data_IF_268967072364
#
_entry.id   IF_268967072364
#
_cell.length_a   1.000
_cell.length_b   1.000
_cell.length_c   1.000
_cell.angle_alpha   90.00
_cell.angle_beta   90.00
_cell.angle_gamma   90.00
#
_symmetry.space_group_name_H-M   'P 1'
#
loop_
_entity.id
_entity.type
_entity.pdbx_description
1 polymer ?
#
# COMPACT_ATOMS: atom_id res chain seq x y z
N UNK A 1 4.34 5.18 19.41
CA UNK A 1 4.67 6.30 18.91
C UNK A 1 3.90 5.96 17.46
N UNK A 2 4.66 5.74 16.57
CA UNK A 2 4.73 5.32 15.35
C UNK A 2 3.22 5.07 14.69
N UNK A 3 2.44 3.64 15.41
CA UNK A 3 1.26 3.43 15.29
C UNK A 3 0.28 4.48 15.56
N UNK A 4 0.51 5.46 16.44
CA UNK A 4 -0.73 6.30 16.95
C UNK A 4 -0.40 7.17 15.82
N UNK A 5 0.48 7.98 15.59
CA UNK A 5 0.78 8.74 14.44
C UNK A 5 0.17 8.29 13.07
N UNK A 6 0.17 6.76 13.08
CA UNK A 6 -0.58 6.27 11.38
C UNK A 6 -2.13 6.37 12.24
N UNK A 7 -2.45 5.63 13.16
CA UNK A 7 -4.14 5.76 13.38
C UNK A 7 -4.51 7.23 13.39
N UNK A 8 -4.12 8.48 13.80
CA UNK A 8 -4.44 9.67 14.46
C UNK A 8 -4.03 10.48 12.30
N UNK A 9 -3.45 10.02 11.96
CA UNK A 9 -2.95 10.55 10.30
C UNK A 9 -4.24 9.55 9.61
N UNK A 10 -4.97 8.81 9.46
CA UNK A 10 -6.21 7.85 8.72
C UNK A 10 -7.33 8.44 8.98
N UNK A 11 -7.59 9.07 10.83
CA UNK A 11 -8.71 9.84 11.29
C UNK A 11 -8.70 11.02 9.99
N UNK A 12 -7.89 11.52 10.35
CA UNK A 12 -7.74 12.92 9.72
C UNK A 12 -8.27 12.74 7.88
N UNK A 13 -7.73 11.60 7.28
CA UNK A 13 -7.54 11.67 5.90
C UNK A 13 -8.66 11.08 5.81
N UNK A 14 -9.29 10.08 6.14
CA UNK A 14 -10.62 9.05 5.70
C UNK A 14 -11.58 9.74 5.38
N UNK A 15 -12.24 10.78 6.47
CA UNK A 15 -13.33 11.15 5.91
C UNK A 15 -13.20 12.01 4.50
N UNK A 16 -12.31 12.82 4.00
CA UNK A 16 -12.42 13.59 2.66
C UNK A 16 -12.01 12.12 1.69
N UNK A 17 -11.26 11.05 1.74
CA UNK A 17 -10.95 9.92 1.05
C UNK A 17 -12.20 9.31 0.30
N UNK A 18 -13.24 8.83 1.48
CA UNK A 18 -14.42 7.96 1.43
C UNK A 18 -15.42 8.90 0.79
N UNK A 19 -15.92 9.87 0.97
CA UNK A 19 -16.90 10.85 1.14
C UNK A 19 -16.63 11.75 -0.50
N UNK A 20 -15.45 11.92 -0.29
CA UNK A 20 -14.97 13.22 -1.97
C UNK A 20 -14.23 12.18 -2.45
N UNK A 21 -13.23 11.25 -2.42
CA UNK A 21 -12.35 10.48 -3.44
C UNK A 21 -13.63 9.21 -4.20
N UNK A 22 -14.49 8.71 -3.17
CA UNK A 22 -15.36 7.86 -3.46
C UNK A 22 -14.48 6.11 -3.88
N UNK A 23 -13.75 6.14 -2.96
CA UNK A 23 -12.44 4.76 -3.32
C UNK A 23 -13.52 3.64 -3.28
N UNK A 24 -13.45 2.73 -4.87
CA UNK A 24 -14.02 1.45 -4.55
C UNK A 24 -13.00 1.02 -4.07
N UNK A 25 -13.10 -0.03 -2.97
CA UNK A 25 -12.59 -1.00 -2.08
C UNK A 25 -12.49 -2.52 -2.93
N UNK A 26 -11.78 -2.76 -4.04
CA UNK A 26 -11.77 -3.96 -4.65
C UNK A 26 -11.84 -4.75 -3.67
N UNK A 27 -11.10 -5.16 -2.26
CA UNK A 27 -10.60 -6.16 -1.17
C UNK A 27 -11.70 -6.01 -0.69
N UNK A 28 -12.98 -5.21 -0.52
CA UNK A 28 -14.14 -5.86 0.15
C UNK A 28 -15.32 -6.49 -0.55
N UNK A 29 -14.88 -7.11 -1.57
CA UNK A 29 -15.82 -7.77 -2.74
C UNK A 29 -15.78 -9.37 -2.28
N UNK A 30 -14.40 -9.43 -1.92
CA UNK A 30 -14.54 -11.15 -1.91
C UNK A 30 -15.00 -11.06 -0.03
N UNK A 31 -14.81 -10.30 1.32
CA UNK A 31 -15.55 -10.77 2.38
C UNK A 31 -17.31 -10.83 1.97
N UNK A 32 -17.44 -9.75 0.86
CA UNK A 32 -18.91 -9.24 0.82
C UNK A 32 -19.09 -10.66 0.26
N UNK A 33 -18.93 -11.22 -0.82
CA UNK A 33 -19.06 -12.57 -1.43
C UNK A 33 -19.10 -13.61 -0.50
N UNK A 34 -18.41 -13.74 0.86
CA UNK A 34 -18.54 -14.68 1.48
C UNK A 34 -19.46 -14.78 2.38
N UNK A 35 -19.96 -13.54 2.94
CA UNK A 35 -21.30 -13.05 3.76
C UNK A 35 -22.71 -13.08 2.86
N UNK A 36 -22.53 -13.05 1.43
CA UNK A 36 -23.76 -12.84 1.02
C UNK A 36 -24.78 -14.19 0.68
N UNK A 37 -26.09 -14.15 1.17
CA UNK A 37 -26.96 -14.89 1.87
C UNK A 37 -27.69 -15.22 0.23
N UNK A 38 -28.40 -16.67 0.28
CA UNK A 38 -29.20 -17.20 -0.90
C UNK A 38 -30.57 -16.75 -0.27
N UNK A 39 -31.66 -16.65 -1.09
CA UNK A 39 -32.82 -16.79 -1.14
C UNK A 39 -33.37 -17.81 0.12
N UNK A 40 -32.64 -18.74 -0.12
CA UNK A 40 -32.96 -20.21 0.96
C UNK A 40 -32.30 -20.25 2.16
N UNK A 41 -31.60 -19.50 2.57
CA UNK A 41 -31.10 -19.28 4.25
C UNK A 41 -30.20 -20.78 4.68
N UNK A 42 -29.43 -21.10 4.07
CA UNK A 42 -28.53 -22.46 4.46
C UNK A 42 -27.66 -21.83 4.86
N UNK A 43 -27.33 -22.95 6.25
CA UNK A 43 -25.77 -22.40 6.88
C UNK A 43 -24.59 -22.20 6.71
N UNK A 44 -24.67 -23.01 5.43
CA UNK A 44 -23.60 -22.74 4.34
C UNK A 44 -23.97 -22.12 3.14
N UNK A 45 -22.76 -20.88 2.82
CA UNK A 45 -23.39 -19.58 2.21
C UNK A 45 -22.73 -20.01 0.85
N UNK A 46 -23.17 -19.12 -0.26
CA UNK A 46 -23.59 -20.39 -1.50
C UNK A 46 -21.96 -19.80 -2.41
N UNK A 47 -21.26 -18.69 -1.90
CA UNK A 47 -19.76 -19.00 -1.94
C UNK A 47 -18.56 -20.16 -1.76
N UNK A 48 -19.02 -20.67 -0.63
CA UNK A 48 -18.26 -22.05 -0.14
C UNK A 48 -18.67 -22.92 -0.78
N UNK A 49 -19.76 -23.17 -1.14
CA UNK A 49 -20.50 -24.55 -2.27
C UNK A 49 -19.80 -24.56 -3.33
N UNK A 50 -19.23 -23.40 -3.88
CA UNK A 50 -18.57 -22.91 -5.85
C UNK A 50 -17.56 -24.16 -5.08
N UNK A 51 -17.66 -25.53 -6.64
CA UNK A 51 -16.39 -26.13 -6.87
C UNK A 51 -15.29 -24.89 -7.47
N UNK A 52 -15.58 -24.51 -7.69
CA UNK A 52 -14.70 -23.38 -8.97
C UNK A 52 -13.97 -22.55 -7.65
N UNK A 53 -14.56 -22.40 -6.81
CA UNK A 53 -14.26 -21.39 -6.13
C UNK A 53 -12.99 -22.42 -5.61
N UNK A 54 -13.30 -23.56 -4.62
CA UNK A 54 -12.20 -24.45 -4.01
C UNK A 54 -11.21 -24.85 -4.91
N UNK A 55 -11.42 -25.14 -5.82
CA UNK A 55 -10.22 -25.17 -7.03
C UNK A 55 -9.34 -24.20 -7.27
N UNK A 56 -9.41 -23.08 -7.45
CA UNK A 56 -9.09 -21.74 -7.75
C UNK A 56 -8.17 -21.66 -6.38
N UNK A 57 -8.24 -21.69 -5.02
CA UNK A 57 -8.31 -21.80 -3.79
C UNK A 57 -6.81 -22.90 -3.88
N UNK A 58 -7.32 -24.09 -4.45
CA UNK A 58 -6.38 -25.03 -4.08
C UNK A 58 -5.18 -24.84 -4.71
N UNK A 59 -4.64 -24.15 -6.28
CA UNK A 59 -3.84 -24.35 -6.75
C UNK A 59 -2.82 -23.41 -6.32
N UNK A 60 -3.32 -21.97 -5.69
CA UNK A 60 -2.29 -21.58 -5.09
C UNK A 60 -1.54 -21.67 -3.48
N UNK A 61 -3.04 -22.58 -3.05
CA UNK A 61 -2.51 -22.70 -1.70
C UNK A 61 -1.34 -24.22 -1.80
N UNK A 62 -1.57 -25.01 -2.92
CA UNK A 62 -0.79 -26.24 -3.04
C UNK A 62 0.80 -25.63 -3.24
N UNK A 63 0.62 -25.43 -4.65
CA UNK A 63 1.62 -24.59 -4.97
C UNK A 63 2.32 -23.66 -4.08
N UNK A 64 1.79 -22.95 -3.71
CA UNK A 64 3.31 -21.72 -2.24
C UNK A 64 2.92 -23.42 -1.18
N UNK A 65 2.25 -23.85 -0.66
CA UNK A 65 3.02 -25.02 0.20
C UNK A 65 4.03 -25.83 0.05
N UNK A 66 4.15 -26.20 -1.34
CA UNK A 66 5.03 -27.11 -1.60
C UNK A 66 6.17 -26.10 -1.83
N UNK A 67 6.06 -24.84 -2.46
CA UNK A 67 7.61 -24.04 -2.36
C UNK A 67 8.14 -24.12 -1.18
N UNK A 68 6.87 -23.47 -0.03
CA UNK A 68 7.55 -23.06 0.89
C UNK A 68 8.05 -24.04 2.03
N UNK A 69 7.89 -25.51 1.65
CA UNK A 69 7.75 -26.52 2.33
C UNK A 69 9.54 -26.97 2.13
N UNK A 70 9.44 -26.56 0.74
CA UNK A 70 11.36 -26.56 0.28
C UNK A 70 12.16 -25.44 0.40
N UNK A 71 11.24 -24.86 1.06
CA UNK A 71 12.57 -23.86 1.65
C UNK A 71 12.75 -24.39 2.96
N UNK A 72 12.04 -25.01 3.86
CA UNK A 72 11.96 -25.57 4.85
C UNK A 72 13.19 -26.82 4.70
N UNK A 73 12.99 -27.16 3.57
CA UNK A 73 13.22 -28.86 3.52
C UNK A 73 13.84 -29.39 2.14
N UNK A 74 15.24 -28.69 1.76
CA UNK A 74 15.53 -28.97 0.49
C UNK A 74 15.35 -30.28 -0.13
N UNK A 75 15.12 -31.52 0.75
CA UNK A 75 15.18 -32.34 -0.10
C UNK A 75 13.93 -32.79 -1.10
N UNK A 76 12.79 -31.74 -0.32
CA UNK A 76 11.70 -32.10 -1.32
C UNK A 76 11.88 -31.37 -2.80
N UNK A 77 10.82 -31.57 -3.60
CA UNK A 77 10.97 -30.93 -4.78
C UNK A 77 10.19 -29.68 -5.05
N UNK A 78 10.94 -28.74 -5.55
CA UNK A 78 10.32 -27.30 -5.97
C UNK A 78 9.53 -27.33 -7.27
N UNK A 79 8.74 -26.20 -7.14
CA UNK A 79 7.90 -26.05 -8.64
C UNK A 79 8.47 -24.76 -8.61
N UNK A 80 9.09 -24.60 -9.73
CA UNK A 80 9.51 -22.84 -10.31
C UNK A 80 8.33 -22.77 -11.65
N UNK A 81 8.03 -21.43 -10.79
CA UNK A 81 6.85 -20.66 -11.47
C UNK A 81 7.73 -19.80 -12.60
N UNK A 82 8.92 -19.55 -12.83
CA UNK A 82 9.53 -18.78 -13.72
C UNK A 82 9.09 -19.15 -15.05
N UNK A 83 8.02 -18.30 -15.91
CA UNK A 83 7.66 -18.34 -17.01
C UNK A 83 8.77 -17.52 -18.13
N UNK A 84 9.42 -17.65 -18.54
CA UNK A 84 10.01 -17.37 -19.47
C UNK A 84 9.54 -16.49 -21.03
N UNK A 85 9.65 -15.31 -20.97
CA UNK A 85 8.93 -13.92 -22.03
C UNK A 85 10.08 -13.39 -22.47
N UNK A 86 9.94 -13.40 -23.94
CA UNK A 86 10.97 -12.61 -24.80
C UNK A 86 11.62 -11.55 -24.37
N UNK A 87 10.43 -10.63 -23.92
CA UNK A 87 10.39 -9.18 -23.46
C UNK A 87 10.03 -8.94 -21.64
N UNK A 88 9.60 -10.07 -20.84
CA UNK A 88 9.65 -9.78 -19.74
C UNK A 88 9.76 -11.48 -19.00
N UNK A 89 11.01 -11.44 -18.33
CA UNK A 89 11.69 -12.59 -17.88
C UNK A 89 10.94 -12.26 -16.06
N UNK A 90 9.35 -12.88 -15.99
CA UNK A 90 9.05 -12.58 -14.88
C UNK A 90 8.07 -14.27 -14.31
N UNK A 91 8.35 -14.25 -13.18
CA UNK A 91 7.64 -15.11 -12.20
C UNK A 91 6.52 -14.83 -12.00
N UNK A 92 5.69 -16.02 -12.25
CA UNK A 92 4.33 -15.90 -11.53
C UNK A 92 4.13 -16.19 -10.66
N UNK A 93 3.06 -15.02 -10.00
CA UNK A 93 3.08 -15.06 -8.71
C UNK A 93 1.27 -14.92 -8.56
N UNK A 94 0.68 -16.04 -8.02
CA UNK A 94 -0.63 -16.55 -7.75
C UNK A 94 -1.47 -15.29 -6.90
N UNK A 95 -0.49 -14.46 -5.93
CA UNK A 95 -1.10 -13.59 -5.31
C UNK A 95 -1.29 -11.85 -6.57
N UNK A 96 -0.63 -11.84 -6.98
CA UNK A 96 -0.72 -10.85 -8.53
C UNK A 96 -1.86 -11.01 -9.12
N UNK A 97 -1.86 -12.33 -9.60
CA UNK A 97 -2.76 -12.62 -10.65
C UNK A 97 -4.16 -12.42 -9.86
N UNK A 98 -4.31 -12.86 -7.87
CA UNK A 98 -5.61 -12.72 -7.79
C UNK A 98 -5.89 -11.13 -7.50
N UNK A 99 -4.86 -10.18 -6.93
CA UNK A 99 -4.73 -8.85 -6.81
C UNK A 99 -5.09 -8.47 -8.13
N UNK A 100 -4.90 -8.38 -9.21
CA UNK A 100 -5.39 -8.32 -10.71
C UNK A 100 -6.77 -8.50 -11.26
N UNK A 101 -7.18 -9.34 -10.55
CA UNK A 101 -8.40 -9.46 -10.95
C UNK A 101 -9.75 -8.99 -9.98
N UNK A 102 -9.31 -8.71 -9.16
CA UNK A 102 -9.95 -7.58 -7.90
C UNK A 102 -10.00 -5.96 -8.51
N UNK A 103 -8.97 -5.77 -9.11
CA UNK A 103 -8.82 -4.01 -9.05
C UNK A 103 -9.65 -3.99 -10.54
N UNK A 104 -10.09 -2.77 -10.35
CA UNK A 104 -10.60 -2.34 -12.35
C UNK A 104 -9.69 -2.46 -13.05
N UNK A 105 -10.33 -2.87 -14.29
CA UNK A 105 -9.68 -3.03 -15.75
C UNK A 105 -8.61 -1.71 -15.74
N UNK A 106 -8.67 -0.44 -15.72
CA UNK A 106 -8.50 1.02 -15.84
C UNK A 106 -7.02 1.25 -15.22
N UNK A 107 -6.51 0.63 -14.24
CA UNK A 107 -6.00 0.60 -13.17
C UNK A 107 -5.16 -0.52 -13.22
N UNK A 108 -5.62 -1.70 -13.73
CA UNK A 108 -4.88 -2.41 -14.13
C UNK A 108 -4.05 -2.47 -15.61
N UNK A 109 -4.83 -2.13 -16.42
CA UNK A 109 -4.01 -1.07 -17.20
C UNK A 109 -2.94 -0.41 -17.41
N UNK A 110 -3.32 0.87 -16.80
CA UNK A 110 -1.99 1.36 -15.62
C UNK A 110 -0.58 0.89 -15.24
N UNK A 111 -1.12 -0.08 -14.41
CA UNK A 111 0.25 -1.30 -13.70
C UNK A 111 1.01 -1.73 -15.26
N UNK A 112 0.19 -2.76 -15.93
CA UNK A 112 0.66 -2.82 -17.19
C UNK A 112 2.21 -2.26 -17.58
N UNK A 113 0.74 -0.92 -18.10
CA UNK A 113 1.80 -0.19 -19.13
C UNK A 113 3.03 0.69 -18.60
N UNK A 114 3.18 1.08 -17.25
CA UNK A 114 3.91 2.01 -16.05
C UNK A 114 4.95 0.77 -16.12
N UNK A 115 4.93 -0.93 -15.97
CA UNK A 115 5.79 -1.71 -15.85
C UNK A 115 6.68 -1.77 -16.89
N UNK A 116 5.87 -2.17 -18.15
CA UNK A 116 6.53 -1.75 -19.29
C UNK A 116 7.60 -0.41 -19.71
N UNK A 117 6.98 0.50 -19.50
CA UNK A 117 8.15 1.80 -19.51
C UNK A 117 9.21 1.74 -18.87
N UNK A 118 8.67 1.24 -17.41
CA UNK A 118 10.01 1.15 -16.35
C UNK A 118 10.80 0.21 -16.62
N UNK A 119 10.82 -0.91 -17.66
CA UNK A 119 11.44 -2.02 -18.31
C UNK A 119 12.07 -1.36 -19.35
N UNK A 120 11.69 -0.86 -20.14
CA UNK A 120 12.28 0.22 -21.50
C UNK A 120 13.02 1.30 -21.02
N UNK A 121 13.08 1.75 -19.78
CA UNK A 121 13.87 2.52 -19.46
C UNK A 121 14.81 1.84 -18.69
N UNK A 122 14.54 0.91 -18.11
CA UNK A 122 15.47 0.11 -17.22
C UNK A 122 16.59 -0.41 -18.38
N UNK A 123 16.27 -0.83 -19.49
CA UNK A 123 16.95 -1.46 -20.65
C UNK A 123 17.86 -0.52 -21.72
N UNK A 124 17.06 1.12 -21.20
CA UNK A 124 18.06 2.09 -21.80
C UNK A 124 19.08 2.38 -20.85
N UNK A 125 18.44 2.37 -20.01
CA UNK A 125 19.92 2.92 -18.59
C UNK A 125 20.69 1.91 -18.79
N UNK A 126 20.99 0.63 -18.67
CA UNK A 126 21.60 -0.39 -18.67
C UNK A 126 22.44 -0.64 -20.12
N UNK A 127 21.88 0.11 -21.52
CA UNK A 127 22.71 0.52 -22.90
C UNK A 127 23.67 1.28 -22.31
N UNK A 128 23.26 2.41 -22.21
CA UNK A 128 24.43 3.37 -22.03
C UNK A 128 25.00 3.79 -20.97
N UNK A 129 25.10 2.32 -20.31
CA UNK A 129 26.31 2.51 -19.06
C UNK A 129 25.80 2.92 -17.45
N UNK A 130 24.19 3.42 -17.54
CA UNK A 130 24.01 4.63 -16.56
C UNK A 130 23.09 3.70 -15.37
N UNK A 131 24.10 3.39 -13.91
CA UNK A 131 23.37 2.41 -12.62
C UNK A 131 23.85 1.29 -12.70
N UNK A 132 24.70 0.97 -13.38
CA UNK A 132 25.17 -0.61 -13.06
C UNK A 132 26.12 -0.48 -11.77
N UNK A 133 26.55 0.51 -11.19
CA UNK A 133 27.31 0.28 -9.76
C UNK A 133 26.24 -0.54 -8.82
N UNK A 134 26.10 -1.60 -8.44
CA UNK A 134 25.44 -2.03 -7.69
C UNK A 134 25.60 -1.02 -6.17
N UNK A 135 24.91 -0.42 -5.64
CA UNK A 135 24.55 0.40 -4.70
C UNK A 135 24.26 -1.37 -4.05
N UNK A 136 24.32 -1.31 -2.79
CA UNK A 136 23.99 -2.55 -2.24
C UNK A 136 22.27 -2.10 -1.76
N UNK A 137 21.17 -3.38 -2.22
CA UNK A 137 20.02 -3.22 -2.19
C UNK A 137 19.57 -2.10 -1.21
N UNK A 138 18.70 -1.42 -1.61
CA UNK A 138 18.30 -0.19 -0.20
C UNK A 138 17.18 -0.60 0.69
N UNK A 139 16.59 -1.69 0.19
CA UNK A 139 15.23 -2.19 0.65
C UNK A 139 14.97 -3.68 0.43
N UNK A 140 14.75 -3.97 0.74
CA UNK A 140 14.04 -5.65 0.48
C UNK A 140 12.92 -5.74 -0.41
N UNK A 141 12.36 -4.15 -0.64
CA UNK A 141 11.25 -4.07 -1.53
C UNK A 141 12.14 -3.15 -3.02
N UNK A 142 13.21 -3.46 -3.05
CA UNK A 142 13.95 -2.25 -4.27
C UNK A 142 14.68 -3.48 -5.78
N UNK A 143 13.12 -3.72 -6.29
CA UNK A 143 13.20 -4.61 -7.36
C UNK A 143 13.40 -3.16 -8.42
N UNK A 144 14.87 -3.13 -8.58
CA UNK A 144 15.06 -2.30 -10.38
C UNK A 144 16.61 -1.78 -9.84
N UNK A 145 17.02 -0.77 -11.29
CA UNK A 145 17.76 0.09 -10.71
C UNK A 145 17.64 1.11 -9.83
N UNK A 146 18.67 1.78 -9.18
CA UNK A 146 17.89 2.72 -7.84
C UNK A 146 17.83 3.92 -8.22
N UNK A 147 18.10 4.41 -9.64
CA UNK A 147 17.70 5.32 -10.34
C UNK A 147 15.97 5.89 -10.40
N UNK A 148 15.52 4.20 -10.68
CA UNK A 148 13.91 3.93 -10.76
C UNK A 148 13.32 3.91 -9.10
N UNK A 149 14.11 3.39 -8.53
CA UNK A 149 13.70 3.65 -7.29
C UNK A 149 13.34 5.09 -6.50
N UNK A 150 14.21 5.96 -7.02
CA UNK A 150 14.67 7.38 -6.59
C UNK A 150 13.17 8.01 -7.69
N UNK A 151 13.18 7.56 -8.52
CA UNK A 151 11.92 8.15 -9.26
C UNK A 151 10.43 7.73 -8.97
N UNK A 152 10.28 6.56 -8.58
CA UNK A 152 8.97 6.09 -7.64
C UNK A 152 8.85 6.59 -6.20
N UNK A 153 10.13 7.27 -5.44
CA UNK A 153 10.11 8.06 -4.90
C UNK A 153 9.73 9.34 -4.87
N UNK A 154 10.19 10.23 -5.96
CA UNK A 154 9.52 11.15 -6.23
C UNK A 154 8.27 11.67 -6.63
N UNK A 155 7.73 9.79 -7.67
CA UNK A 155 5.78 10.00 -7.71
C UNK A 155 4.97 9.74 -6.38
N UNK A 156 5.58 9.14 -5.29
CA UNK A 156 5.04 9.00 -4.45
C UNK A 156 4.86 10.20 -3.87
N UNK A 157 5.84 11.30 -3.52
CA UNK A 157 5.36 12.57 -3.05
C UNK A 157 4.57 13.42 -3.98
N UNK A 158 4.84 13.26 -5.10
CA UNK A 158 3.80 13.85 -6.30
C UNK A 158 2.19 13.20 -5.90
N UNK A 159 2.44 12.36 -5.69
CA UNK A 159 0.42 11.61 -5.62
C UNK A 159 0.18 12.53 -3.89
N UNK A 160 1.14 12.05 -2.72
CA UNK A 160 0.99 12.28 -1.46
C UNK A 160 0.94 14.22 -1.38
N UNK A 161 1.73 14.83 -1.41
CA UNK A 161 1.52 16.25 -1.49
C UNK A 161 0.13 17.00 -2.54
N UNK A 162 -0.01 16.19 -3.67
CA UNK A 162 -0.84 16.68 -4.60
C UNK A 162 -2.40 16.19 -4.09
N UNK A 163 -2.59 14.66 -3.30
CA UNK A 163 -3.43 14.56 -2.05
C UNK A 163 -4.20 15.24 -1.31
N UNK A 164 -2.93 15.96 -0.34
CA UNK A 164 -2.86 16.78 0.67
C UNK A 164 -3.54 18.28 0.24
N UNK A 165 -3.44 18.86 -1.19
CA UNK A 165 -3.62 19.60 -2.01
C UNK A 165 -4.93 19.74 -2.20
N UNK A 166 -5.52 18.71 -2.89
CA UNK A 166 -7.39 18.56 -3.37
C UNK A 166 -7.62 18.51 -1.69
N UNK A 167 -7.09 17.95 -0.73
CA UNK A 167 -8.19 17.76 0.83
C UNK A 167 -7.64 18.87 1.02
N UNK A 168 -7.61 20.29 1.13
CA UNK A 168 -6.73 21.24 1.89
C UNK A 168 -7.55 21.95 2.52
N UNK A 169 -9.18 21.93 2.17
CA UNK A 169 -10.18 22.94 2.78
C UNK A 169 -10.43 22.25 3.98
N UNK A 170 -10.81 20.73 3.72
CA UNK A 170 -10.74 19.33 4.46
C UNK A 170 -10.21 19.54 5.77
N UNK A 171 -8.51 19.21 5.73
CA UNK A 171 -7.72 19.54 6.45
C UNK A 171 -7.62 20.81 7.22
N UNK A 172 -7.76 22.08 6.49
CA UNK A 172 -7.99 23.53 7.29
C UNK A 172 -9.02 23.22 8.54
N UNK A 173 -10.37 22.68 8.01
CA UNK A 173 -11.88 22.11 8.82
C UNK A 173 -11.40 21.44 10.24
N UNK A 174 -10.66 20.36 9.47
CA UNK A 174 -9.80 19.63 11.01
C UNK A 174 -8.95 20.25 11.64
N UNK A 175 -7.83 21.18 11.00
CA UNK A 175 -7.17 21.91 12.37
C UNK A 175 -7.95 22.99 13.09
N UNK A 176 -8.87 23.68 12.44
CA UNK A 176 -9.89 24.50 12.90
C UNK A 176 -10.86 24.05 14.23
N UNK A 177 -11.17 22.40 13.93
CA UNK A 177 -11.44 22.13 14.85
C UNK A 177 -11.00 21.35 16.05
N UNK A 178 -9.72 21.34 15.78
CA UNK A 178 -8.28 20.86 17.27
C UNK A 178 -8.73 22.29 17.96
N UNK A 179 -7.94 23.10 17.14
CA UNK A 179 -7.36 24.44 17.83
C UNK A 179 -8.53 25.04 18.36
N UNK A 180 -9.89 25.49 18.12
CA UNK A 180 -10.82 26.13 18.39
C UNK A 180 -11.93 26.19 18.70
N UNK A 181 -12.10 24.62 19.00
CA UNK A 181 -12.99 23.93 19.24
C UNK A 181 -14.50 23.92 18.45
N UNK A 182 -14.62 24.01 16.98
CA UNK A 182 -15.49 24.58 16.32
C UNK A 182 -16.79 23.68 16.14
N UNK A 183 -17.84 23.94 17.10
CA UNK A 183 -18.50 23.27 16.71
C UNK A 183 -19.93 22.91 15.62
N UNK A 184 -19.46 23.44 14.50
CA UNK A 184 -19.87 23.49 13.08
C UNK A 184 -19.63 21.99 12.50
N UNK A 185 -18.37 21.47 13.02
CA UNK A 185 -17.58 20.69 12.28
C UNK A 185 -17.83 19.29 13.33
N UNK A 186 -18.51 18.58 12.74
CA UNK A 186 -19.91 17.20 13.35
C UNK A 186 -17.93 16.34 13.04
N UNK A 187 -17.83 15.38 13.64
CA UNK A 187 -16.64 14.52 14.24
C UNK A 187 -17.20 13.17 15.12
N UNK A 188 -18.51 12.89 15.05
CA UNK A 188 -19.04 11.75 15.85
C UNK A 188 -19.01 10.61 15.05
N UNK A 189 -18.80 10.41 13.73
CA UNK A 189 -18.36 9.56 12.93
C UNK A 189 -16.94 8.51 12.83
N UNK A 190 -16.47 9.41 13.34
CA UNK A 190 -14.83 9.34 13.28
C UNK A 190 -14.51 8.45 14.90
N UNK A 191 -13.43 7.59 14.74
CA UNK A 191 -13.00 6.79 15.74
C UNK A 191 -12.26 7.60 16.66
N UNK A 192 -11.73 8.72 16.64
CA UNK A 192 -11.28 9.28 17.43
C UNK A 192 -11.51 10.98 17.06
N UNK A 193 -12.42 11.89 18.13
CA UNK A 193 -12.51 13.43 17.90
C UNK A 193 -11.39 14.07 17.02
N UNK A 194 -11.22 14.93 16.13
CA UNK A 194 -10.48 15.48 15.36
C UNK A 194 -9.44 16.21 16.49
N UNK A 195 -9.32 17.10 17.42
CA UNK A 195 -8.64 17.32 18.33
C UNK A 195 -7.97 16.06 18.97
N UNK A 196 -8.61 15.12 19.38
CA UNK A 196 -7.33 13.94 20.02
C UNK A 196 -6.40 13.18 18.91
N UNK A 197 -7.22 13.32 17.79
CA UNK A 197 -6.42 13.13 16.48
C UNK A 197 -5.12 13.88 16.23
N UNK A 198 -5.49 15.08 15.91
CA UNK A 198 -4.25 16.01 15.98
C UNK A 198 -2.98 16.22 17.26
N UNK A 199 -3.64 16.38 18.41
CA UNK A 199 -3.04 16.31 19.02
C UNK A 199 -2.12 14.99 19.70
N UNK A 200 -3.01 13.99 19.63
CA UNK A 200 -2.30 12.34 18.60
C UNK A 200 -0.97 12.55 18.01
N UNK A 201 -1.65 13.15 16.52
CA UNK A 201 -0.02 12.70 16.13
C UNK A 201 0.92 13.83 15.99
N UNK A 202 1.17 14.99 17.16
CA UNK A 202 1.64 15.92 17.06
C UNK A 202 2.11 15.51 18.38
N UNK A 203 1.80 14.63 19.68
CA UNK A 203 2.43 14.13 20.69
C UNK A 203 3.68 12.95 19.95
N UNK A 204 2.99 11.87 19.21
CA UNK A 204 3.38 10.89 18.70
C UNK A 204 4.71 11.17 17.70
N UNK A 205 4.63 12.22 16.88
CA UNK A 205 5.62 13.09 15.96
C UNK A 205 6.94 13.38 17.14
N UNK A 206 6.48 14.24 17.84
CA UNK A 206 6.93 14.52 19.35
C UNK A 206 7.84 13.68 19.71
N UNK A 207 7.69 12.22 20.25
CA UNK A 207 8.06 11.35 20.70
C UNK A 207 9.02 10.58 19.99
N UNK A 208 8.56 10.81 18.10
CA UNK A 208 9.49 9.92 17.67
C UNK A 208 10.59 10.69 17.57
N UNK A 209 10.66 11.86 17.27
CA UNK A 209 11.82 13.14 16.76
C UNK A 209 12.62 13.29 18.11
N UNK A 210 12.09 13.36 19.22
CA UNK A 210 12.63 13.35 20.69
C UNK A 210 13.99 12.05 20.66
N UNK A 211 12.90 11.08 20.74
CA UNK A 211 13.53 9.65 20.59
C UNK A 211 15.05 9.38 19.62
N UNK A 212 14.35 10.07 18.36
CA UNK A 212 15.55 9.91 17.70
C UNK A 212 16.93 10.95 18.06
N UNK A 213 16.36 11.99 18.36
CA UNK A 213 17.18 13.07 18.84
C UNK A 213 18.23 12.33 20.05
N UNK A 214 17.84 11.73 20.68
CA UNK A 214 18.36 11.19 22.28
C UNK A 214 19.47 9.69 21.49
N UNK A 215 19.23 9.30 20.31
CA UNK A 215 19.88 8.33 19.77
C UNK A 215 21.10 9.26 18.82
N UNK A 216 20.98 10.65 18.83
CA UNK A 216 22.55 11.62 18.26
C UNK A 216 21.89 11.80 16.68
N UNK A 217 20.74 11.19 16.13
CA UNK A 217 20.53 11.42 14.85
C UNK A 217 20.15 13.56 14.60
N UNK A 218 20.91 14.15 13.68
CA UNK A 218 21.02 15.63 13.59
C UNK A 218 19.57 15.88 12.80
N UNK A 219 19.10 17.57 13.41
CA UNK A 219 17.39 17.24 13.15
C UNK A 219 17.13 17.68 11.81
N UNK A 220 18.27 17.77 10.73
CA UNK A 220 17.44 17.50 9.45
C UNK A 220 17.39 15.94 8.97
N UNK A 221 18.17 14.99 9.59
CA UNK A 221 18.04 13.94 9.67
C UNK A 221 16.58 13.28 10.12
N UNK A 222 15.87 13.51 11.06
CA UNK A 222 15.21 12.93 11.52
C UNK A 222 14.14 13.54 10.93
N UNK A 223 13.78 15.37 10.46
CA UNK A 223 13.04 15.66 9.73
C UNK A 223 13.05 15.16 8.32
N UNK A 224 14.13 14.80 7.49
CA UNK A 224 13.54 13.74 6.60
C UNK A 224 13.60 12.63 6.47
N UNK A 225 14.08 11.62 7.65
CA UNK A 225 12.97 10.35 7.52
C UNK A 225 11.90 10.49 8.20
N UNK A 226 11.73 11.41 8.77
CA UNK A 226 9.94 11.27 9.16
C UNK A 226 9.11 11.77 7.88
N UNK A 227 9.85 12.67 7.24
CA UNK A 227 9.16 13.26 6.01
C UNK A 227 8.86 11.98 5.18
N UNK A 228 10.18 11.26 4.54
CA UNK A 228 9.95 9.75 3.64
C UNK A 228 9.13 8.59 4.21
N UNK A 229 8.99 8.63 5.57
CA UNK A 229 7.82 7.58 6.38
C UNK A 229 6.80 7.96 6.10
N UNK A 230 6.24 9.20 6.27
CA UNK A 230 4.90 9.71 6.25
C UNK A 230 4.56 9.59 5.00
N UNK A 231 5.35 10.12 3.78
CA UNK A 231 5.09 9.67 2.21
C UNK A 231 4.65 7.97 2.32
N UNK A 232 5.67 7.66 2.47
CA UNK A 232 5.33 5.94 2.32
C UNK A 232 4.00 5.23 3.06
N UNK A 233 3.75 5.82 4.21
CA UNK A 233 2.99 5.32 4.50
C UNK A 233 1.58 5.97 3.97
N UNK A 234 1.49 7.24 3.89
CA UNK A 234 0.40 8.19 3.34
C UNK A 234 0.11 7.23 1.66
N UNK A 235 1.15 7.03 0.81
CA UNK A 235 0.84 6.08 -0.20
C UNK A 235 0.43 4.83 -0.64
N UNK A 236 0.99 4.22 0.54
CA UNK A 236 1.00 3.02 0.29
C UNK A 236 -0.75 2.28 0.83
N UNK A 237 -1.12 3.65 1.78
CA UNK A 237 -2.50 3.61 1.79
C UNK A 237 -3.52 3.69 1.43
N UNK A 238 -3.16 4.39 0.00
CA UNK A 238 -3.93 5.30 -1.11
C UNK A 238 -4.03 3.90 -1.78
N UNK A 239 -2.86 3.17 -2.09
CA UNK A 239 -2.65 2.31 -2.76
C UNK A 239 -3.66 0.80 -2.61
N UNK A 240 -3.60 0.68 -1.45
CA UNK A 240 -4.26 -0.61 -0.95
C UNK A 240 -6.00 -0.21 -0.60
N UNK A 241 -6.24 0.99 -0.48
CA UNK A 241 -7.87 1.69 -0.36
C UNK A 241 -8.41 1.57 -1.52
#
# INVERSE_FOLDING_TARGET
ALHVATLCLMVVVRRHWVENERLVYPVMQLPLAMVQDDERGSLIKPFFRNGVMWIGFAVPVITGTVIGLHAYFPFLPTIDLFVPFPLFSSRLSFATLGFFFLIQREVTFGLWLFTLLNNLQETIYRSIGWGIEQEPAISVWSYGLPSLVHQGMGAMIVLVLGGLWVGREHIGNVFRKALNGAPDIDDSDEILSYRSAVLGLIGSVGVLAGWLWLLGIPLAGIATLLFFMFIVYMALTRVVA
#
